data_IF_994611041990
#
_entry.id   IF_994611041990
#
_cell.length_a   1.000
_cell.length_b   1.000
_cell.length_c   1.000
_cell.angle_alpha   90.00
_cell.angle_beta   90.00
_cell.angle_gamma   90.00
#
_symmetry.space_group_name_H-M   'P 1'
#
loop_
_entity.id
_entity.type
_entity.pdbx_description
1 polymer ?
#
# COMPACT_ATOMS: atom_id res chain seq x y z
N UNK A 1 -11.55 9.12 -17.10
CA UNK A 1 -10.80 9.09 -15.66
C UNK A 1 -9.94 9.95 -14.94
N UNK A 2 -10.05 10.56 -13.92
CA UNK A 2 -8.74 10.94 -13.42
C UNK A 2 -7.52 10.07 -12.90
N UNK A 3 -6.25 10.14 -13.55
CA UNK A 3 -5.58 9.82 -12.89
C UNK A 3 -4.50 10.41 -12.23
N UNK A 4 -3.90 10.07 -10.87
CA UNK A 4 -2.93 10.50 -10.21
C UNK A 4 -1.91 9.68 -9.69
N UNK A 5 -0.64 10.70 -9.87
CA UNK A 5 0.70 10.24 -9.44
C UNK A 5 1.15 10.88 -8.01
N UNK A 6 1.45 10.17 -7.02
CA UNK A 6 1.97 10.87 -5.95
C UNK A 6 3.33 10.19 -5.49
N UNK A 7 4.20 11.00 -5.02
CA UNK A 7 5.48 10.04 -4.15
C UNK A 7 5.26 10.89 -2.73
N UNK A 8 5.09 9.70 -2.02
CA UNK A 8 4.82 9.79 -0.60
C UNK A 8 5.81 9.40 0.41
N UNK A 9 6.33 10.46 0.92
CA UNK A 9 7.07 9.78 2.28
C UNK A 9 6.00 9.91 3.65
N UNK A 10 6.23 9.18 4.24
CA UNK A 10 5.55 9.19 5.91
C UNK A 10 6.63 8.64 6.88
N UNK A 11 6.66 9.29 8.14
CA UNK A 11 7.76 8.64 8.94
C UNK A 11 6.67 7.99 10.06
N UNK A 12 5.72 7.49 10.09
CA UNK A 12 5.27 6.34 10.69
C UNK A 12 4.74 5.17 9.28
N UNK A 13 5.20 5.05 8.47
CA UNK A 13 5.23 4.03 7.96
C UNK A 13 5.30 2.78 8.12
N UNK A 14 5.02 1.55 7.67
CA UNK A 14 5.62 0.29 8.75
C UNK A 14 6.39 -0.29 8.03
N UNK A 15 6.58 -0.32 6.69
CA UNK A 15 7.49 -0.71 6.20
C UNK A 15 8.28 -0.03 5.35
N UNK A 16 8.05 1.41 5.21
CA UNK A 16 9.65 2.08 4.96
C UNK A 16 10.95 1.77 5.93
N UNK A 17 10.73 1.72 7.67
CA UNK A 17 12.36 0.93 7.80
C UNK A 17 12.71 -0.07 7.39
N UNK A 18 11.86 -1.04 7.30
CA UNK A 18 12.41 -2.34 6.59
C UNK A 18 12.88 -2.48 5.39
N UNK A 19 12.14 -1.74 4.50
CA UNK A 19 12.40 -1.36 3.19
C UNK A 19 13.72 -1.05 2.68
N UNK A 20 14.08 0.47 3.48
CA UNK A 20 15.37 0.57 3.49
C UNK A 20 16.78 -0.20 4.34
N UNK A 21 16.28 -0.81 5.37
CA UNK A 21 16.82 -1.80 6.03
C UNK A 21 17.50 -2.76 5.55
N UNK A 22 16.35 -3.28 4.28
CA UNK A 22 17.11 -4.85 3.78
C UNK A 22 17.03 -4.10 2.28
N UNK A 23 16.68 -3.08 1.97
CA UNK A 23 16.99 -3.02 0.75
C UNK A 23 16.14 -3.97 -0.45
N UNK A 24 14.88 -3.64 -0.07
CA UNK A 24 13.90 -4.03 -0.62
C UNK A 24 13.17 -3.24 -0.86
N UNK A 25 12.16 -3.60 -2.33
CA UNK A 25 11.31 -3.06 -2.65
C UNK A 25 9.80 -3.62 -2.95
N UNK A 26 8.53 -3.03 -1.75
CA UNK A 26 7.45 -3.97 -1.85
C UNK A 26 6.79 -3.53 -2.54
N UNK A 27 5.62 -3.87 -3.39
CA UNK A 27 4.61 -3.86 -4.45
C UNK A 27 3.51 -3.90 -3.27
N UNK A 28 2.61 -3.04 -3.28
CA UNK A 28 1.29 -3.20 -2.14
C UNK A 28 0.36 -3.17 -2.90
N UNK A 29 -0.66 -4.14 -2.62
CA UNK A 29 -2.49 -4.05 -3.40
C UNK A 29 -3.08 -3.76 -1.84
N UNK A 30 -3.85 -2.86 -1.83
CA UNK A 30 -4.75 -2.43 -1.06
C UNK A 30 -5.58 -3.86 -1.14
N UNK A 31 -6.14 -4.12 -0.90
CA UNK A 31 -7.27 -5.11 -0.75
C UNK A 31 -8.83 -4.65 -0.42
N UNK A 32 -8.67 -4.34 0.58
CA UNK A 32 -10.02 -3.93 1.39
C UNK A 32 -9.65 -3.53 2.70
N UNK A 33 -10.94 -2.49 3.50
CA UNK A 33 -10.86 -2.04 4.72
C UNK A 33 -12.02 -1.84 5.02
N UNK A 34 -12.19 -2.10 6.47
CA UNK A 34 -13.44 -1.77 7.12
C UNK A 34 -13.19 -1.14 8.52
N UNK A 35 -14.28 -0.63 9.29
CA UNK A 35 -14.41 -0.30 11.10
C UNK A 35 -15.11 -1.00 11.61
N UNK A 36 -14.68 -1.67 12.43
CA UNK A 36 -15.50 -2.13 13.96
C UNK A 36 -15.04 -1.77 14.93
N UNK A 37 -15.90 -1.20 16.07
CA UNK A 37 -15.25 -0.57 17.21
C UNK A 37 -15.10 0.89 17.03
N UNK A 38 -13.75 1.18 17.80
CA UNK A 38 -12.78 1.84 17.65
C UNK A 38 -11.66 1.72 17.00
N UNK A 39 -11.67 0.56 15.93
CA UNK A 39 -10.12 0.00 15.29
C UNK A 39 -10.50 -0.48 13.73
N UNK A 40 -9.54 0.56 13.08
CA UNK A 40 -9.59 0.20 11.46
C UNK A 40 -8.50 -0.76 11.29
N UNK A 41 -9.21 -1.63 10.29
CA UNK A 41 -8.89 -3.18 9.91
C UNK A 41 -8.63 -2.84 8.14
N UNK A 42 -7.10 -3.39 8.02
CA UNK A 42 -7.27 -3.14 6.34
C UNK A 42 -6.38 -4.62 5.98
N UNK A 43 -6.63 -5.03 4.81
CA UNK A 43 -5.89 -6.42 4.56
C UNK A 43 -5.33 -5.44 2.75
N UNK A 44 -3.55 -6.30 3.06
CA UNK A 44 -2.90 -6.08 2.26
C UNK A 44 -2.14 -7.27 1.62
N UNK A 45 -1.73 -7.33 0.01
CA UNK A 45 -0.95 -8.07 -0.24
C UNK A 45 0.52 -7.42 -0.61
N UNK A 46 1.45 -7.86 -0.07
CA UNK A 46 2.62 -7.51 -0.14
C UNK A 46 3.31 -8.73 -1.56
N UNK A 47 4.36 -7.77 -2.19
CA UNK A 47 4.88 -8.70 -3.38
C UNK A 47 6.68 -8.34 -2.87
N UNK A 48 7.17 -8.65 -2.52
CA UNK A 48 8.87 -8.60 -2.25
C UNK A 48 9.36 -8.82 -3.51
N UNK A 49 10.43 -7.95 -3.59
CA UNK A 49 11.46 -7.51 -4.86
C UNK A 49 13.00 -7.17 -4.19
N UNK A 50 14.08 -8.24 -4.16
CA UNK A 50 15.23 -7.87 -4.02
C UNK A 50 15.59 -9.40 -4.02
N UNK A 51 17.08 -9.73 -3.11
CA UNK A 51 17.39 -11.00 -2.70
C UNK A 51 16.91 -11.91 -1.93
N UNK A 52 17.11 -13.54 -1.95
CA UNK A 52 16.32 -14.04 -1.22
C UNK A 52 16.84 -13.95 0.20
N UNK A 53 17.81 -14.09 0.47
CA UNK A 53 18.34 -13.42 1.70
C UNK A 53 17.39 -12.23 2.83
N UNK A 54 17.70 -10.89 1.82
CA UNK A 54 17.14 -9.73 2.29
C UNK A 54 15.57 -9.58 2.73
N UNK A 55 14.66 -10.47 1.47
CA UNK A 55 13.01 -10.94 1.62
C UNK A 55 13.03 -11.64 3.02
N UNK A 56 14.02 -12.80 3.03
CA UNK A 56 13.65 -13.66 4.69
C UNK A 56 14.14 -12.84 5.93
N UNK A 57 15.29 -11.83 5.40
CA UNK A 57 15.12 -10.83 6.86
C UNK A 57 14.05 -9.97 7.34
N UNK A 58 13.38 -9.39 6.17
CA UNK A 58 12.27 -8.48 6.28
C UNK A 58 11.21 -9.11 6.38
N UNK A 59 10.69 -10.31 6.31
CA UNK A 59 9.61 -10.80 6.55
C UNK A 59 9.75 -11.48 7.98
N UNK A 60 10.91 -12.03 8.65
CA UNK A 60 11.32 -12.45 9.87
C UNK A 60 10.96 -11.61 10.43
N UNK A 61 10.97 -9.61 10.19
CA UNK A 61 11.22 -8.37 11.04
C UNK A 61 9.82 -7.69 11.06
N UNK A 62 9.25 -7.86 9.74
CA UNK A 62 7.47 -7.65 9.66
C UNK A 62 6.58 -8.90 10.38
N UNK A 63 6.93 -10.33 11.11
CA UNK A 63 6.23 -11.12 11.89
C UNK A 63 6.10 -10.57 13.76
N UNK A 64 7.46 -9.50 13.68
CA UNK A 64 6.87 -9.24 14.71
C UNK A 64 6.32 -7.85 15.16
N UNK A 65 5.91 -7.47 14.25
CA UNK A 65 5.11 -6.31 14.06
C UNK A 65 3.19 -6.38 14.59
N UNK A 66 2.72 -5.51 16.03
CA UNK A 66 2.12 -5.78 16.76
C UNK A 66 0.57 -5.07 16.06
N UNK A 67 0.68 -4.68 14.80
CA UNK A 67 -0.44 -3.92 14.33
C UNK A 67 -0.96 -5.37 13.16
N UNK A 68 0.16 -5.89 12.66
CA UNK A 68 -0.08 -7.15 11.87
C UNK A 68 -0.86 -8.19 12.87
N UNK A 69 -1.96 -8.57 12.54
CA UNK A 69 -2.81 -9.81 13.33
C UNK A 69 -2.79 -11.00 12.95
N UNK A 70 -2.95 -11.13 11.99
CA UNK A 70 -2.14 -12.07 10.74
C UNK A 70 -1.65 -11.90 9.75
N UNK A 71 -0.67 -12.66 9.62
CA UNK A 71 0.52 -13.23 8.63
C UNK A 71 0.34 -13.99 7.72
N UNK A 72 -0.26 -14.18 6.52
CA UNK A 72 0.33 -15.28 5.10
C UNK A 72 1.50 -14.82 4.75
N UNK A 73 2.31 -16.25 4.10
CA UNK A 73 3.14 -16.19 3.81
C UNK A 73 3.51 -17.14 2.60
N UNK A 74 3.55 -17.07 1.34
CA UNK A 74 3.98 -18.10 0.17
C UNK A 74 4.77 -17.76 -0.90
N UNK A 75 6.12 -17.99 -0.58
CA UNK A 75 7.25 -17.43 -1.43
C UNK A 75 7.48 -15.79 -0.84
N UNK A 76 7.16 -14.96 -1.89
CA UNK A 76 7.43 -13.83 -1.93
C UNK A 76 6.02 -13.14 -1.88
N UNK A 77 4.82 -13.49 -1.65
CA UNK A 77 3.23 -13.12 -1.60
C UNK A 77 3.34 -13.42 -0.05
N UNK A 78 3.36 -12.43 0.24
CA UNK A 78 2.74 -12.35 1.73
C UNK A 78 1.15 -11.04 1.94
N UNK A 79 0.26 -11.63 2.84
CA UNK A 79 -1.15 -11.46 3.31
C UNK A 79 -1.10 -10.75 4.51
N UNK A 80 -1.62 -9.55 4.68
CA UNK A 80 -1.20 -9.26 6.39
C UNK A 80 -2.73 -8.67 6.54
N UNK A 81 -3.24 -8.64 7.43
CA UNK A 81 -4.33 -8.15 8.20
C UNK A 81 -3.65 -7.38 9.20
N UNK A 82 -3.90 -6.02 8.98
CA UNK A 82 -3.50 -4.81 9.58
C UNK A 82 -4.36 -4.65 10.81
N UNK A 83 -4.34 -3.75 12.12
CA UNK A 83 -5.10 -3.11 12.94
C UNK A 83 -4.65 -2.25 13.67
N UNK A 84 -5.43 -1.18 13.24
CA UNK A 84 -4.87 0.54 13.73
C UNK A 84 -6.19 0.72 14.74
N UNK A 85 -5.35 1.86 15.33
CA UNK A 85 -7.10 2.65 16.21
C UNK A 85 -7.46 3.58 15.15
N UNK A 86 -8.31 3.63 15.39
CA UNK A 86 -9.30 4.56 14.35
C UNK A 86 -8.75 6.27 14.32
N UNK A 87 -7.97 6.89 15.09
CA UNK A 87 -7.24 8.01 15.38
C UNK A 87 -5.89 7.54 14.03
N UNK A 88 -5.34 6.35 13.92
CA UNK A 88 -4.55 6.38 13.13
C UNK A 88 -4.78 5.49 11.85
N UNK A 89 -5.74 5.86 11.30
CA UNK A 89 -7.02 5.68 10.13
C UNK A 89 -6.17 6.10 8.87
N UNK A 90 -4.14 6.95 8.49
CA UNK A 90 -4.00 7.64 8.14
C UNK A 90 -4.04 6.71 6.26
N UNK A 91 -4.30 5.44 6.12
CA UNK A 91 -4.52 4.89 5.01
C UNK A 91 -6.06 4.56 4.25
N UNK A 92 -6.97 5.40 5.20
CA UNK A 92 -8.17 5.47 4.70
C UNK A 92 -8.26 6.26 3.35
N UNK A 93 -8.16 7.07 3.34
CA UNK A 93 -8.53 7.62 1.98
C UNK A 93 -7.98 7.17 0.57
N UNK A 94 -7.33 6.01 0.56
CA UNK A 94 -6.56 5.01 -0.67
C UNK A 94 -7.72 3.90 -0.60
N UNK A 95 -8.56 3.45 0.78
CA UNK A 95 -9.84 2.83 0.73
C UNK A 95 -11.15 3.15 0.48
N UNK A 96 -11.24 4.51 0.26
CA UNK A 96 -12.52 5.45 -0.65
C UNK A 96 -12.64 4.53 -1.68
N UNK A 97 -13.88 3.77 -1.64
CA UNK A 97 -14.63 2.97 -3.04
C UNK A 97 -14.55 3.82 -4.14
N UNK A 98 -14.65 5.09 -4.41
CA UNK A 98 -14.08 6.07 -5.62
C UNK A 98 -12.77 5.90 -6.12
N UNK A 99 -11.38 4.93 -5.09
CA UNK A 99 -10.34 4.95 -5.68
C UNK A 99 -10.68 3.78 -6.75
N UNK A 100 -9.49 3.84 -7.37
CA UNK A 100 -8.89 2.63 -8.56
C UNK A 100 -7.63 2.45 -8.28
N UNK A 101 -7.32 1.59 -7.81
CA UNK A 101 -5.51 1.04 -7.63
C UNK A 101 -5.84 0.93 -9.56
N UNK A 102 -4.38 1.88 -10.27
CA UNK A 102 -4.19 1.33 -11.35
C UNK A 102 -2.96 0.60 -11.39
N UNK A 103 -2.18 0.45 -10.04
CA UNK A 103 -1.13 -0.15 -10.06
C UNK A 103 -0.80 -0.66 -8.13
N UNK A 104 -0.24 -1.65 -7.96
CA UNK A 104 0.50 -1.61 -6.73
C UNK A 104 0.98 -0.07 -6.35
N UNK A 105 0.93 -0.20 -4.84
CA UNK A 105 1.75 1.20 -4.31
C UNK A 105 3.34 0.69 -4.45
N UNK A 106 4.13 1.30 -4.59
CA UNK A 106 5.49 0.68 -4.98
C UNK A 106 6.15 1.44 -3.60
N UNK A 107 6.21 0.52 -2.38
CA UNK A 107 7.16 0.88 -1.48
C UNK A 107 8.83 0.69 -1.56
N UNK A 108 9.80 1.98 -1.85
CA UNK A 108 10.70 1.39 -2.61
C UNK A 108 11.85 1.56 -1.41
N UNK A 109 13.18 0.97 -1.84
CA UNK A 109 14.01 0.95 -0.48
C UNK A 109 15.15 1.85 -0.11
N UNK A 110 14.63 3.46 -0.98
CA UNK A 110 15.00 4.46 -0.73
C UNK A 110 14.44 5.64 0.26
N UNK A 111 12.97 4.36 0.45
CA UNK A 111 12.11 5.08 1.65
C UNK A 111 10.87 5.91 1.44
N UNK A 112 10.81 5.91 0.23
CA UNK A 112 9.27 6.44 -0.60
C UNK A 112 8.46 5.75 -1.31
N UNK A 113 7.30 6.36 -1.31
CA UNK A 113 6.01 5.25 -2.23
C UNK A 113 5.70 6.26 -3.22
N UNK A 114 5.66 5.19 -4.07
CA UNK A 114 5.11 5.45 -5.60
C UNK A 114 3.92 5.50 -6.00
N UNK A 115 2.72 6.03 -5.49
CA UNK A 115 1.16 5.88 -5.81
C UNK A 115 0.79 6.07 -7.37
N UNK A 116 0.09 5.88 -8.06
CA UNK A 116 -0.55 5.81 -9.00
C UNK A 116 -1.89 5.00 -8.63
N UNK A 117 -3.44 6.25 -8.52
CA UNK A 117 -4.25 5.73 -8.50
C UNK A 117 -5.26 6.19 -9.26
N UNK A 118 -6.63 5.87 -9.46
CA UNK A 118 -7.45 6.49 -10.70
C UNK A 118 -9.13 6.85 -10.04
N UNK A 119 -9.80 7.64 -10.21
CA UNK A 119 -11.24 7.93 -9.92
C UNK A 119 -11.78 8.64 -10.93
N UNK A 120 -13.18 8.73 -11.25
CA UNK A 120 -14.30 9.36 -11.49
C UNK A 120 -14.13 11.02 -11.59
N UNK A 121 -13.90 11.04 -9.92
CA UNK A 121 -13.80 12.44 -8.90
C UNK A 121 -12.64 12.49 -9.07
N UNK A 122 -12.44 14.19 -9.57
CA UNK A 122 -10.61 14.47 -9.28
C UNK A 122 -10.44 15.00 -7.28
N UNK A 123 -11.43 15.40 -6.79
CA UNK A 123 -11.43 15.27 -5.33
C UNK A 123 -11.36 14.40 -4.68
N UNK A 124 -11.90 13.23 -5.04
CA UNK A 124 -11.64 11.70 -3.98
C UNK A 124 -10.31 11.60 -4.18
N UNK A 125 -9.23 11.76 -5.42
CA UNK A 125 -7.66 11.39 -5.37
C UNK A 125 -7.21 12.63 -4.64
N UNK A 126 -7.87 13.90 -4.35
CA UNK A 126 -6.85 15.02 -3.47
C UNK A 126 -6.81 15.09 -2.00
N UNK A 127 -7.59 13.90 -1.52
CA UNK A 127 -8.09 13.90 -0.34
C UNK A 127 -6.82 13.12 0.29
N UNK A 128 -5.77 12.57 -0.41
CA UNK A 128 -4.40 11.81 -0.14
C UNK A 128 -3.47 12.84 0.14
N UNK A 129 -3.43 14.25 -0.20
CA UNK A 129 -2.76 15.25 0.07
C UNK A 129 -3.13 16.12 1.71
N UNK A 130 -4.75 15.63 2.11
CA UNK A 130 -4.88 16.33 3.32
C UNK A 130 -4.60 15.25 4.91
N UNK A 131 -3.74 14.34 4.58
CA UNK A 131 -2.96 13.00 5.14
C UNK A 131 -1.95 13.91 6.09
N UNK A 132 -2.35 14.17 7.75
CA UNK A 132 -1.12 14.93 8.21
C UNK A 132 -0.04 14.71 8.54
N UNK A 133 0.12 13.41 8.39
CA UNK A 133 1.48 12.32 8.39
C UNK A 133 2.29 12.26 7.17
N UNK A 134 1.45 12.35 5.96
CA UNK A 134 2.56 12.14 4.67
C UNK A 134 2.69 13.87 4.34
N UNK A 135 4.09 13.59 4.01
CA UNK A 135 4.79 14.37 2.85
C UNK A 135 4.66 13.65 1.27
N UNK A 136 3.43 14.70 1.09
CA UNK A 136 3.11 13.83 -0.54
C UNK A 136 3.74 15.29 -1.64
N UNK A 137 4.50 14.74 -2.52
CA UNK A 137 4.90 15.30 -3.98
C UNK A 137 3.57 15.19 -5.10
N UNK A 138 2.91 15.78 -5.56
CA UNK A 138 2.06 14.88 -7.08
C UNK A 138 2.91 15.10 -8.30
N UNK A 139 3.30 14.19 -8.72
CA UNK A 139 4.11 13.53 -10.00
C UNK A 139 3.45 14.29 -10.78
N UNK A 140 1.91 13.68 -11.39
CA UNK A 140 0.92 14.05 -12.24
C UNK A 140 -0.52 13.61 -11.86
N UNK A 141 -1.33 14.95 -12.19
CA UNK A 141 -2.94 14.95 -12.32
C UNK A 141 -3.55 15.12 -13.46
N UNK A 142 -4.00 13.97 -14.24
CA UNK A 142 -4.41 14.01 -15.37
C UNK A 142 -5.69 13.39 -15.47
N UNK A 143 -6.56 13.63 -16.94
CA UNK A 143 -7.90 12.78 -17.33
C UNK A 143 -7.38 12.54 -18.40
N UNK A 144 -7.23 10.71 -18.12
CA UNK A 144 -6.58 9.66 -19.26
C UNK A 144 -7.95 8.59 -19.55
N UNK A 145 -8.16 8.18 -20.48
CA UNK A 145 -8.74 6.54 -20.65
C UNK A 145 -7.81 5.58 -20.45
N UNK A 146 -7.84 5.27 -19.89
CA UNK A 146 -7.61 3.77 -18.90
C UNK A 146 -7.83 2.62 -19.67
N UNK A 147 -7.34 1.77 -20.06
CA UNK A 147 -7.09 0.87 -20.97
C UNK A 147 -7.49 -0.57 -20.21
N UNK A 148 -6.68 -1.06 -18.76
CA UNK A 148 -6.43 -1.45 -18.18
C UNK A 148 -5.74 -1.39 -17.07
N UNK A 149 -5.78 -2.51 -15.92
CA UNK A 149 -5.59 -1.94 -14.47
C UNK A 149 -4.58 -3.47 -14.14
N UNK A 150 -3.04 -2.86 -13.37
CA UNK A 150 -2.29 -3.85 -12.77
C UNK A 150 -2.78 -4.75 -12.48
N UNK A 151 -3.21 -5.83 -12.41
CA UNK A 151 -2.90 -7.32 -11.44
C UNK A 151 -2.14 -8.45 -11.39
N UNK A 152 -1.85 -8.93 -10.37
CA UNK A 152 -0.46 -10.01 -10.43
C UNK A 152 -0.72 -10.80 -11.30
N UNK A 153 -1.95 -11.71 -11.07
CA UNK A 153 -2.21 -12.79 -12.01
C UNK A 153 -3.71 -12.42 -11.54
N UNK A 154 -4.82 -12.80 -13.20
CA UNK A 154 -5.31 -12.88 -13.75
C UNK A 154 -6.46 -13.99 -12.67
N UNK A 155 -5.97 -14.93 -12.61
CA UNK A 155 -6.59 -15.89 -11.87
C UNK A 155 -5.98 -16.54 -10.06
N UNK A 156 -6.46 -16.88 -9.29
CA UNK A 156 -5.81 -16.89 -8.00
C UNK A 156 -4.93 -18.46 -8.09
N UNK A 157 -4.04 -17.96 -7.58
CA UNK A 157 -3.29 -19.74 -7.43
C UNK A 157 -3.58 -20.08 -6.10
N UNK A 158 -4.52 -20.91 -6.20
CA UNK A 158 -4.86 -21.79 -5.24
C UNK A 158 -4.54 -23.28 -5.05
N UNK A 159 -3.77 -23.74 -4.27
CA UNK A 159 -3.51 -24.97 -3.90
C UNK A 159 -3.79 -25.86 -2.81
#
# INVERSE_FOLDING_TARGET
MWVARFKIWHKNCLLRPRCIKYQITDLVYLINSWKEKNKFYYTELHILQGTEENKKKFIRDLKKEKSIKKLEQRGNYIFTLNEEPLERQYYSPVFDPQIIQVRPVIQRSDGYEDWEIASWDREALMKIMGVPVFETEIKSVKQEKISDIFFPHIFPKLS
#
